data_IF_989971251137
#
_entry.id   IF_989971251137
#
_cell.length_a   1.000
_cell.length_b   1.000
_cell.length_c   1.000
_cell.angle_alpha   90.00
_cell.angle_beta   90.00
_cell.angle_gamma   90.00
#
_symmetry.space_group_name_H-M   'P 1'
#
loop_
_entity.id
_entity.type
_entity.pdbx_description
1 polymer ?
#
# COMPACT_ATOMS: atom_id res chain seq x y z
N UNK A 1 3.07 18.62 0.01
CA UNK A 1 2.74 17.92 -1.11
C UNK A 1 1.66 16.51 -0.93
N UNK A 2 2.06 16.00 0.30
CA UNK A 2 1.43 14.50 0.68
C UNK A 2 -0.42 15.26 1.09
N UNK A 3 -0.35 16.24 1.41
CA UNK A 3 -2.11 16.70 1.32
C UNK A 3 -2.30 16.56 -0.42
N UNK A 4 -1.80 17.44 -1.12
CA UNK A 4 -2.37 17.15 -2.28
C UNK A 4 -2.30 16.62 -3.47
N UNK A 5 -1.13 15.45 -3.10
CA UNK A 5 -2.17 13.98 -3.31
C UNK A 5 -2.89 13.23 -3.01
N UNK A 6 -3.26 13.46 -1.49
CA UNK A 6 -4.01 12.77 -1.21
C UNK A 6 -5.60 13.26 -1.36
N UNK A 7 -5.98 14.83 -1.47
CA UNK A 7 -6.51 15.39 -2.33
C UNK A 7 -7.25 14.60 -3.61
N UNK A 8 -6.01 14.55 -4.48
CA UNK A 8 -6.30 13.81 -6.01
C UNK A 8 -6.85 12.88 -5.98
N UNK A 9 -6.62 11.95 -5.11
CA UNK A 9 -6.48 10.78 -4.88
C UNK A 9 -8.22 10.72 -4.55
N UNK A 10 -8.30 11.57 -3.39
CA UNK A 10 -10.09 10.84 -2.58
C UNK A 10 -10.90 11.40 -3.60
N UNK A 11 -10.69 12.40 -4.58
CA UNK A 11 -11.56 13.02 -5.40
C UNK A 11 -11.67 11.91 -6.45
N UNK A 12 -10.71 11.36 -6.78
CA UNK A 12 -11.13 10.14 -8.20
C UNK A 12 -11.43 8.49 -7.44
N UNK A 13 -11.28 8.54 -6.28
CA UNK A 13 -11.41 7.26 -5.33
C UNK A 13 -11.96 7.76 -3.55
N UNK A 14 -13.28 8.24 -3.83
CA UNK A 14 -13.62 8.36 -2.19
C UNK A 14 -13.53 7.18 -1.61
N UNK A 15 -13.43 5.60 -1.87
CA UNK A 15 -13.48 4.98 -0.74
C UNK A 15 -15.21 4.59 -0.59
N UNK A 16 -15.64 3.39 -0.16
CA UNK A 16 -14.45 2.38 0.70
C UNK A 16 -13.91 1.80 -0.17
N UNK A 17 -12.38 1.27 0.04
CA UNK A 17 -12.09 0.21 -0.77
C UNK A 17 -12.22 -1.01 -0.33
N UNK A 18 -12.30 -2.30 -1.32
CA UNK A 18 -11.99 -3.93 -0.74
C UNK A 18 -11.30 -4.80 -2.04
N UNK A 19 -10.74 -5.23 -1.79
CA UNK A 19 -10.07 -6.16 -2.64
C UNK A 19 -10.61 -7.68 -3.21
N UNK A 20 -10.71 -7.94 -4.30
CA UNK A 20 -11.15 -9.34 -4.84
C UNK A 20 -10.09 -10.41 -5.66
N UNK A 21 -9.87 -11.24 -5.47
CA UNK A 21 -9.21 -12.44 -6.66
C UNK A 21 -9.59 -11.69 -8.02
N UNK A 22 -8.94 -11.75 -9.00
CA UNK A 22 -9.14 -11.37 -10.30
C UNK A 22 -9.79 -12.29 -11.10
N UNK A 23 -10.70 -11.95 -11.92
CA UNK A 23 -11.69 -13.52 -13.19
C UNK A 23 -11.16 -13.32 -14.53
N UNK A 24 -10.04 -12.41 -14.87
CA UNK A 24 -9.81 -11.81 -16.22
C UNK A 24 -8.64 -12.51 -16.74
N UNK A 25 -8.69 -14.21 -15.90
CA UNK A 25 -7.55 -14.82 -17.33
C UNK A 25 -5.91 -14.59 -16.90
N UNK A 26 -5.60 -13.31 -15.99
CA UNK A 26 -4.23 -13.75 -15.46
C UNK A 26 -4.37 -14.39 -13.93
N UNK A 27 -4.38 -15.22 -13.71
CA UNK A 27 -5.11 -16.82 -12.99
C UNK A 27 -4.42 -16.46 -11.39
N UNK A 28 -3.66 -14.94 -11.13
CA UNK A 28 -3.01 -14.79 -10.33
C UNK A 28 -3.04 -13.92 -9.44
N UNK A 29 -3.97 -12.97 -9.54
CA UNK A 29 -4.11 -11.65 -9.11
C UNK A 29 -5.26 -11.23 -7.83
N UNK A 30 -4.19 -10.11 -7.27
CA UNK A 30 -5.93 -9.42 -6.57
C UNK A 30 -5.54 -8.16 -7.05
N UNK A 31 -7.23 -7.92 -6.51
CA UNK A 31 -7.09 -6.21 -7.57
C UNK A 31 -8.10 -5.44 -5.93
N UNK A 32 -7.47 -4.12 -5.99
CA UNK A 32 -8.20 -3.05 -5.14
C UNK A 32 -9.55 -2.46 -6.30
N UNK A 33 -10.53 -2.32 -5.40
CA UNK A 33 -11.30 -1.80 -6.20
C UNK A 33 -12.00 -0.10 -5.05
N UNK A 34 -12.49 0.71 -5.90
CA UNK A 34 -13.21 1.75 -5.02
C UNK A 34 -14.33 1.37 -5.20
N UNK A 35 -15.25 1.14 -3.87
CA UNK A 35 -16.66 0.67 -4.00
C UNK A 35 -17.62 1.54 -4.79
N UNK A 36 -17.27 3.01 -4.03
CA UNK A 36 -18.69 3.98 -4.90
C UNK A 36 -18.52 4.60 -6.06
N UNK A 37 -17.45 3.98 -6.41
CA UNK A 37 -17.05 4.45 -7.79
C UNK A 37 -17.20 2.92 -8.89
N UNK A 38 -17.30 2.05 -8.50
CA UNK A 38 -16.77 0.66 -9.08
C UNK A 38 -15.50 1.15 -10.16
N UNK A 39 -14.48 1.52 -9.43
CA UNK A 39 -13.05 1.82 -10.05
C UNK A 39 -12.12 0.88 -9.86
N UNK A 40 -11.54 0.30 -10.50
CA UNK A 40 -10.39 -0.25 -10.23
C UNK A 40 -9.56 0.76 -9.14
N UNK A 41 -8.03 0.30 -8.70
CA UNK A 41 -7.59 1.45 -7.98
C UNK A 41 -6.16 0.96 -8.40
N UNK A 42 -5.45 -0.72 -8.09
CA UNK A 42 -4.29 -1.21 -8.08
C UNK A 42 -4.93 -2.90 -7.76
N UNK A 43 -3.46 -3.31 -8.83
CA UNK A 43 -3.00 -5.24 -8.36
C UNK A 43 -2.30 -5.57 -7.80
N UNK A 44 -2.28 -6.50 -7.09
CA UNK A 44 -1.02 -7.17 -6.69
C UNK A 44 -0.60 -8.96 -7.30
N UNK A 45 0.41 -8.88 -8.48
CA UNK A 45 0.52 -10.37 -8.69
C UNK A 45 0.80 -11.75 -7.68
N UNK A 46 0.46 -12.53 -7.68
CA UNK A 46 1.32 -13.33 -6.69
C UNK A 46 1.37 -14.26 -7.87
N UNK A 47 2.23 -15.37 -7.88
CA UNK A 47 2.67 -16.60 -8.55
C UNK A 47 2.18 -17.17 -7.65
N UNK A 48 3.55 -17.97 -6.79
CA UNK A 48 3.10 -19.09 -6.06
C UNK A 48 3.13 -18.30 -4.03
N UNK A 49 2.95 -16.97 -4.39
CA UNK A 49 3.11 -16.55 -3.21
C UNK A 49 1.79 -15.64 -2.73
N UNK A 50 0.19 -16.55 -2.87
CA UNK A 50 -0.79 -15.97 -3.01
C UNK A 50 -1.21 -15.09 -1.65
N UNK A 51 -1.37 -15.88 -0.60
CA UNK A 51 -0.73 -15.61 0.96
C UNK A 51 -0.45 -14.49 0.89
N UNK A 52 0.66 -14.17 0.93
CA UNK A 52 1.42 -12.69 1.03
C UNK A 52 1.19 -12.12 0.01
N UNK A 53 0.60 -11.70 -1.13
CA UNK A 53 -0.22 -11.42 -2.26
C UNK A 53 -1.43 -10.39 -1.59
N UNK A 54 -2.39 -12.03 -0.88
CA UNK A 54 -3.28 -11.35 0.17
C UNK A 54 -3.17 -10.35 1.14
N UNK A 55 -2.40 -10.45 1.89
CA UNK A 55 -2.18 -10.19 3.12
C UNK A 55 -1.67 -8.61 2.93
N UNK A 56 -0.70 -8.44 1.51
CA UNK A 56 0.11 -7.37 1.36
C UNK A 56 -1.27 -5.61 0.87
N UNK A 57 -2.33 -6.50 0.10
CA UNK A 57 -3.57 -5.72 -0.98
C UNK A 57 -4.72 -5.65 0.47
N UNK A 58 -4.74 -6.86 1.58
CA UNK A 58 -5.37 -6.14 2.59
C UNK A 58 -4.98 -5.21 3.47
N UNK A 59 -3.86 -5.21 4.05
CA UNK A 59 -3.73 -4.18 4.79
C UNK A 59 -3.55 -2.59 3.78
N UNK A 60 -3.18 -2.97 2.52
CA UNK A 60 -3.43 -1.84 1.91
C UNK A 60 -4.51 -0.93 1.61
N UNK A 61 -5.44 -1.93 1.66
CA UNK A 61 -7.16 -1.96 1.38
C UNK A 61 -7.55 -0.94 2.80
N UNK A 62 -7.19 -1.72 4.03
CA UNK A 62 -7.41 -1.23 5.49
C UNK A 62 -6.69 0.39 5.48
N UNK A 63 -5.45 0.50 4.98
CA UNK A 63 -4.76 1.73 5.57
C UNK A 63 -5.42 2.75 4.81
N UNK A 64 -5.75 2.55 3.67
CA UNK A 64 -6.88 4.07 3.02
C UNK A 64 -8.21 3.87 3.29
N UNK A 65 -8.55 2.76 3.80
CA UNK A 65 -10.25 2.97 4.34
C UNK A 65 -9.76 4.08 5.90
N UNK A 66 -9.14 3.52 6.46
CA UNK A 66 -8.56 4.37 7.65
C UNK A 66 -8.27 5.59 6.99
N UNK A 67 -7.67 6.27 6.33
CA UNK A 67 -7.51 7.28 5.73
C UNK A 67 -8.48 8.21 5.28
N UNK A 68 -9.53 7.66 5.48
CA UNK A 68 -10.49 8.40 5.02
C UNK A 68 -11.36 9.04 5.99
N UNK A 69 -11.14 8.68 7.28
CA UNK A 69 -11.63 9.51 8.87
C UNK A 69 -13.34 8.80 8.88
N UNK A 70 -13.37 8.36 8.99
CA UNK A 70 -14.72 8.03 9.39
C UNK A 70 -14.37 7.55 10.55
N UNK A 71 -15.57 8.08 11.60
CA UNK A 71 -15.66 7.89 13.13
C UNK A 71 -15.89 6.53 13.53
N UNK A 72 -16.60 5.71 12.76
CA UNK A 72 -17.09 4.33 13.49
C UNK A 72 -15.99 2.90 13.38
N UNK A 73 -15.37 3.46 12.28
CA UNK A 73 -14.85 1.80 11.90
C UNK A 73 -13.23 1.86 11.86
N UNK A 74 -12.42 1.21 12.89
CA UNK A 74 -11.07 1.03 12.69
C UNK A 74 -10.43 -0.27 12.07
N UNK A 75 -10.30 0.01 10.84
CA UNK A 75 -10.49 -1.05 9.53
C UNK A 75 -8.76 -1.46 9.79
N UNK A 76 -8.11 -1.14 10.08
CA UNK A 76 -6.75 -1.66 10.49
C UNK A 76 -7.11 -2.76 11.94
N UNK A 77 -8.01 -2.30 12.91
CA UNK A 77 -8.02 -3.35 13.97
C UNK A 77 -8.95 -4.68 13.43
N UNK A 78 -9.71 -4.25 12.52
CA UNK A 78 -10.60 -5.32 11.90
C UNK A 78 -9.94 -6.01 11.57
N UNK A 79 -8.45 -5.88 10.98
CA UNK A 79 -7.57 -6.99 9.85
C UNK A 79 -7.05 -8.13 11.41
N UNK A 80 -6.62 -9.34 11.01
CA UNK A 80 -6.57 -10.10 11.89
C UNK A 80 -5.02 -9.71 12.24
N UNK A 81 -4.82 -9.29 13.84
CA UNK A 81 -3.36 -9.05 14.38
C UNK A 81 -2.33 -9.77 13.87
N UNK A 82 -2.29 -11.20 13.68
CA UNK A 82 -1.27 -11.75 12.97
C UNK A 82 -1.19 -11.26 11.73
N UNK A 83 -1.62 -11.01 10.67
CA UNK A 83 -2.00 -10.11 9.22
C UNK A 83 -1.10 -9.24 9.70
N UNK A 84 -1.23 -8.30 10.29
CA UNK A 84 -0.53 -6.96 10.59
C UNK A 84 0.69 -7.00 11.31
N UNK A 85 0.33 -8.02 12.18
CA UNK A 85 2.26 -8.25 12.55
C UNK A 85 3.32 -8.59 11.73
N UNK A 86 2.51 -9.67 10.67
CA UNK A 86 3.59 -10.31 9.54
C UNK A 86 3.60 -9.35 8.39
N UNK A 87 2.96 -8.44 8.48
CA UNK A 87 3.12 -7.32 7.06
C UNK A 87 4.18 -6.33 7.78
N UNK A 88 3.86 -5.63 9.40
CA UNK A 88 5.03 -4.83 10.24
C UNK A 88 6.43 -5.58 10.03
N UNK A 89 6.39 -6.91 10.31
CA UNK A 89 7.67 -7.91 10.84
C UNK A 89 8.72 -7.92 9.11
N UNK A 90 7.60 -8.04 7.94
CA UNK A 90 8.97 -8.18 6.68
C UNK A 90 8.56 -6.95 5.96
N UNK A 91 7.32 -6.11 6.24
CA UNK A 91 7.93 -4.33 5.86
C UNK A 91 7.60 -3.41 6.35
N UNK A 92 8.74 -3.01 6.94
CA UNK A 92 8.56 -2.28 8.34
C UNK A 92 8.58 -0.78 7.80
N UNK A 93 8.43 -0.60 6.52
CA UNK A 93 8.80 0.88 6.55
C UNK A 93 10.36 0.89 6.32
N UNK A 94 10.90 2.16 5.93
CA UNK A 94 9.59 3.54 5.14
C UNK A 94 9.11 3.21 4.17
N UNK A 95 8.23 3.22 3.85
CA UNK A 95 7.25 2.94 1.77
C UNK A 95 7.79 4.32 1.26
N UNK A 96 8.67 3.96 -0.50
CA UNK A 96 8.39 5.08 -1.06
C UNK A 96 8.33 4.43 -2.63
N UNK A 97 7.82 5.41 -3.43
CA UNK A 97 7.52 5.20 -4.96
C UNK A 97 8.61 5.13 -5.63
N UNK A 98 8.94 3.92 -6.28
CA UNK A 98 9.76 3.61 -7.23
C UNK A 98 8.83 3.32 -8.81
N UNK A 99 9.71 4.19 -9.68
CA UNK A 99 9.51 3.41 -11.29
C UNK A 99 10.05 2.69 -12.37
N UNK A 100 9.43 1.30 -12.77
CA UNK A 100 10.25 0.24 -12.85
C UNK A 100 9.30 0.21 -14.74
N UNK A 101 9.99 -0.63 -15.41
CA UNK A 101 9.82 -0.79 -16.75
C UNK A 101 9.49 -2.34 -16.68
N UNK A 102 9.00 -3.17 -17.31
CA UNK A 102 8.60 -4.62 -17.38
C UNK A 102 7.97 -4.68 -18.76
N UNK A 103 9.09 -4.89 -19.60
CA UNK A 103 8.76 -5.77 -20.97
C UNK A 103 7.44 -5.93 -21.61
N UNK A 104 6.76 -6.62 -20.76
CA UNK A 104 5.02 -7.37 -20.82
C UNK A 104 4.13 -6.00 -20.56
N UNK A 105 4.15 -5.33 -19.63
CA UNK A 105 3.19 -4.86 -18.65
C UNK A 105 3.56 -3.16 -18.75
N UNK A 106 5.01 -2.87 -19.05
CA UNK A 106 5.28 -1.44 -19.83
C UNK A 106 5.69 -0.28 -18.02
N UNK A 107 5.55 0.46 -18.36
CA UNK A 107 6.25 1.43 -17.41
C UNK A 107 5.43 1.49 -15.93
N UNK A 108 5.75 0.13 -14.73
CA UNK A 108 4.84 0.93 -13.40
C UNK A 108 5.58 1.43 -12.29
N UNK A 109 4.30 1.77 -11.81
CA UNK A 109 4.51 2.81 -10.41
C UNK A 109 4.49 1.67 -9.42
N UNK A 110 5.90 1.28 -8.52
CA UNK A 110 5.99 0.05 -7.45
C UNK A 110 6.11 1.53 -6.26
N UNK A 111 4.71 0.96 -5.20
CA UNK A 111 5.30 1.09 -3.24
C UNK A 111 6.25 -0.18 -3.25
N UNK A 112 7.48 0.67 -2.38
CA UNK A 112 8.76 -0.28 -2.16
C UNK A 112 8.93 -0.08 -0.20
N UNK A 113 9.25 -1.37 0.05
CA UNK A 113 9.65 -0.93 1.46
C UNK A 113 11.25 -0.74 1.29
N UNK A 114 11.77 0.81 2.18
CA UNK A 114 13.45 0.58 2.29
C UNK A 114 13.71 0.22 2.77
N UNK A 115 13.47 -0.68 4.18
CA UNK A 115 14.53 -1.45 4.63
C UNK A 115 14.38 -2.45 4.57
N UNK A 116 13.40 -3.76 3.73
CA UNK A 116 13.60 -4.81 3.24
C UNK A 116 14.06 -4.97 1.74
N UNK A 117 13.92 -3.47 1.29
CA UNK A 117 13.87 -3.84 -0.04
C UNK A 117 12.72 -4.10 -1.07
N UNK A 118 11.73 -4.75 -1.08
CA UNK A 118 11.06 -5.49 -1.43
C UNK A 118 9.92 -4.79 -1.45
N UNK A 119 8.97 -4.83 -2.83
CA UNK A 119 8.06 -4.13 -3.26
C UNK A 119 6.64 -4.86 -3.08
N UNK A 120 6.17 -3.57 -2.43
CA UNK A 120 4.39 -3.83 -1.36
C UNK A 120 3.43 -4.08 -2.73
N UNK A 121 3.23 -3.40 -3.35
CA UNK A 121 2.28 -3.20 -4.56
C UNK A 121 2.74 -2.68 -5.74
N UNK A 122 2.71 -3.48 -6.75
CA UNK A 122 2.59 -3.04 -8.45
C UNK A 122 1.63 -2.41 -8.47
N UNK A 123 1.53 -1.20 -9.39
CA UNK A 123 0.40 0.00 -9.88
C UNK A 123 0.26 -1.34 -11.56
N UNK A 124 -0.80 -1.87 -12.12
CA UNK A 124 -0.95 -2.17 -13.56
C UNK A 124 -1.40 -0.95 -14.38
N UNK A 125 -0.78 -0.31 -15.46
CA UNK A 125 -1.32 0.20 -16.42
C UNK A 125 -2.98 0.13 -16.90
N UNK A 126 -3.68 -0.07 -15.99
CA UNK A 126 -5.13 0.48 -16.65
C UNK A 126 -5.11 1.81 -16.34
N UNK A 127 -4.68 2.96 -15.83
CA UNK A 127 -4.85 3.97 -16.02
C UNK A 127 -3.32 4.77 -16.75
N UNK A 128 -3.78 6.06 -16.91
CA UNK A 128 -2.54 6.84 -17.04
C UNK A 128 -1.41 7.33 -16.16
N UNK A 129 -0.15 7.72 -16.45
CA UNK A 129 1.22 7.22 -15.58
C UNK A 129 0.66 8.40 -14.76
N UNK A 130 0.17 9.37 -15.02
CA UNK A 130 -0.44 10.56 -13.78
C UNK A 130 -1.12 9.61 -12.94
N UNK A 131 -2.42 9.27 -13.29
CA UNK A 131 -3.02 8.16 -12.09
C UNK A 131 -2.66 7.02 -11.56
N UNK A 132 -1.67 6.65 -12.29
CA UNK A 132 -1.04 5.41 -11.16
C UNK A 132 -0.26 6.59 -10.11
N UNK A 133 0.67 7.03 -10.94
CA UNK A 133 1.42 7.68 -9.77
C UNK A 133 1.01 8.46 -8.49
N UNK A 134 -0.46 8.88 -8.84
CA UNK A 134 -1.12 9.61 -8.09
C UNK A 134 -1.55 8.33 -6.61
N UNK A 135 -1.74 7.24 -7.35
CA UNK A 135 -2.40 6.14 -6.49
C UNK A 135 -1.36 5.93 -5.87
N UNK A 136 -0.08 5.20 -6.25
CA UNK A 136 1.29 4.53 -5.93
C UNK A 136 1.80 5.69 -4.95
N UNK A 137 1.39 6.80 -4.94
CA UNK A 137 1.97 8.00 -3.56
C UNK A 137 1.18 8.46 -2.94
N UNK A 138 -0.01 8.13 -3.06
CA UNK A 138 -1.21 8.14 -1.97
C UNK A 138 -0.48 7.03 -0.87
N UNK A 139 -0.70 5.99 -1.79
CA UNK A 139 -0.72 4.60 -0.87
C UNK A 139 0.69 4.65 -0.23
N UNK A 140 1.83 5.38 -0.71
CA UNK A 140 3.15 4.98 0.22
C UNK A 140 2.85 6.06 1.27
N UNK A 141 2.20 7.32 1.04
CA UNK A 141 1.69 8.33 2.13
C UNK A 141 1.39 7.59 3.06
N UNK A 142 -0.03 7.34 2.86
CA UNK A 142 -1.00 6.14 4.16
C UNK A 142 0.00 5.52 4.79
N UNK A 143 0.58 4.33 3.93
CA UNK A 143 1.33 3.87 5.07
C UNK A 143 2.22 4.25 5.82
N UNK A 144 2.87 4.99 5.21
CA UNK A 144 4.02 5.97 6.11
C UNK A 144 3.22 6.27 7.39
N UNK A 145 2.04 7.12 7.26
CA UNK A 145 1.28 7.92 8.46
C UNK A 145 1.08 6.60 9.45
N UNK A 146 0.82 5.10 8.57
CA UNK A 146 0.12 4.73 9.78
C UNK A 146 1.01 3.92 10.57
N UNK A 147 2.19 3.56 10.02
CA UNK A 147 3.45 2.90 10.50
C UNK A 147 4.72 3.67 10.37
N UNK A 148 4.80 5.34 10.46
CA UNK A 148 5.69 5.58 10.75
C UNK A 148 6.31 5.82 12.14
N UNK A 149 5.13 5.91 12.74
CA UNK A 149 5.65 6.29 14.75
C UNK A 149 5.64 5.12 15.18
N UNK A 150 5.68 3.56 15.22
CA UNK A 150 6.93 2.82 15.25
C UNK A 150 8.12 2.43 15.44
N UNK A 151 8.85 3.83 14.43
CA UNK A 151 10.05 3.70 13.93
C UNK A 151 10.72 4.91 14.90
N UNK A 152 10.09 5.82 15.51
CA UNK A 152 10.45 7.39 16.19
C UNK A 152 11.34 6.44 17.14
N UNK A 153 10.02 5.97 18.02
CA UNK A 153 10.81 4.89 19.57
C UNK A 153 12.68 4.31 18.62
N UNK A 154 12.30 3.22 17.28
CA UNK A 154 13.26 2.23 17.46
C UNK A 154 14.51 3.32 16.99
N UNK A 155 14.39 4.55 16.05
CA UNK A 155 15.71 5.06 15.51
C UNK A 155 16.09 5.99 16.62
N UNK A 156 15.63 6.45 17.68
CA UNK A 156 16.06 7.07 19.22
C UNK A 156 16.63 6.49 19.75
N UNK A 157 16.28 5.05 20.32
CA UNK A 157 16.97 3.53 20.48
C UNK A 157 18.12 3.60 20.42
N UNK A 158 18.22 3.33 18.40
CA UNK A 158 19.63 2.89 17.86
C UNK A 158 20.61 4.29 18.36
N UNK A 159 20.39 5.45 18.00
CA UNK A 159 20.59 6.36 18.08
C UNK A 159 21.44 6.48 19.28
N UNK A 160 20.86 6.22 20.36
CA UNK A 160 21.43 6.49 22.20
C UNK A 160 22.23 5.57 21.83
N UNK A 161 22.14 4.47 21.72
CA UNK A 161 23.32 3.13 21.58
C UNK A 161 24.53 3.21 20.91
N UNK A 162 24.44 4.05 19.97
CA UNK A 162 25.50 4.53 19.26
C UNK A 162 26.18 5.59 19.37
N UNK A 163 25.63 6.65 20.21
CA UNK A 163 26.65 7.88 21.36
C UNK A 163 27.36 7.05 22.57
N UNK A 164 28.78 6.42 22.52
CA UNK A 164 29.61 6.69 23.89
C UNK A 164 29.87 7.27 24.53
N UNK A 165 29.42 7.61 25.55
CA UNK A 165 29.70 8.03 26.62
C UNK A 165 30.94 8.88 26.80
#
# INVERSE_FOLDING_TARGET
>A
MAHLVSTLFHRSFPGPFDYFPSHDGVDETFELTCLTTDDFVIATHFWDEREWAETRIAVVAAVLNDSLGGEDEDFLAALNPQTLAHFRDQLPGPYFVKVEYCDYMGIQFCVNCRTSGETVIHTTQRYSALTACTVARNIAAVLNSAFLDDLIPAAIANAEARSPA
#
